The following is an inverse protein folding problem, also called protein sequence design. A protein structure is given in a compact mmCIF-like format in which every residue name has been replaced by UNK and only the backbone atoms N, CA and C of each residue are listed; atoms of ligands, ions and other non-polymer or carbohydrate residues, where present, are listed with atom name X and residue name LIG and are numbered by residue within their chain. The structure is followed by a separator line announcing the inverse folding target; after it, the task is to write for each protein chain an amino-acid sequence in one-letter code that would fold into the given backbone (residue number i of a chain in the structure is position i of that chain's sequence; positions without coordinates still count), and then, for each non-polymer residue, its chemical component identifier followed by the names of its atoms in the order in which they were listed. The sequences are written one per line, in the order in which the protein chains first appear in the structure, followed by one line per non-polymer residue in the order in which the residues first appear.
data_IF_360086114042
#
_entry.id   IF_360086114042
#
_cell.length_a   1.000
_cell.length_b   1.000
_cell.length_c   1.000
_cell.angle_alpha   90.00
_cell.angle_beta   90.00
_cell.angle_gamma   90.00
#
_symmetry.space_group_name_H-M   'P 1'
#
loop_
_entity.id
_entity.type
_entity.pdbx_description
1 polymer ?
#
# COMPACT_ATOMS: atom_id res chain seq x y z
N UNK A 1 11.84 45.83 12.23
CA UNK A 1 12.64 44.53 12.66
C UNK A 1 12.03 43.41 11.63
N UNK A 2 12.39 43.62 10.08
CA UNK A 2 11.63 42.88 8.96
C UNK A 2 12.81 42.23 7.83
N UNK A 3 13.78 42.11 8.77
CA UNK A 3 15.07 41.67 7.77
C UNK A 3 15.59 40.11 8.58
N UNK A 4 15.25 40.42 9.49
CA UNK A 4 15.64 38.62 10.34
C UNK A 4 14.68 37.48 10.17
N UNK A 5 13.73 37.47 9.41
CA UNK A 5 12.84 36.85 9.14
C UNK A 5 12.83 36.13 7.84
N UNK A 6 13.71 36.28 7.20
CA UNK A 6 14.15 35.59 5.92
C UNK A 6 15.28 34.93 5.33
N UNK A 7 16.08 35.07 6.72
CA UNK A 7 17.08 33.83 6.28
C UNK A 7 17.09 32.64 7.34
N UNK A 8 16.04 32.39 7.67
CA UNK A 8 16.01 31.50 8.64
C UNK A 8 15.01 30.31 7.71
N UNK A 9 14.48 30.67 6.43
CA UNK A 9 13.91 29.92 5.96
C UNK A 9 14.73 29.13 5.19
N UNK A 10 15.97 28.89 4.47
CA UNK A 10 17.18 28.91 3.72
C UNK A 10 18.33 28.00 4.30
N UNK A 11 18.38 27.63 5.11
CA UNK A 11 19.61 26.91 6.23
C UNK A 11 19.44 25.55 6.50
N UNK A 12 17.63 25.36 6.64
CA UNK A 12 17.72 24.03 7.18
C UNK A 12 16.97 22.90 5.96
N UNK A 13 16.61 23.59 4.75
CA UNK A 13 15.96 22.59 4.05
C UNK A 13 16.68 21.56 2.85
N UNK A 14 17.54 21.09 2.85
CA UNK A 14 18.49 20.57 2.49
C UNK A 14 18.65 19.01 3.10
N UNK A 15 18.54 18.76 3.90
CA UNK A 15 18.40 17.64 4.98
C UNK A 15 17.21 16.87 5.19
N UNK A 16 16.10 17.93 5.43
CA UNK A 16 15.13 17.21 5.61
C UNK A 16 14.52 16.49 4.51
N UNK A 17 14.06 16.99 2.96
CA UNK A 17 13.80 16.31 2.07
C UNK A 17 13.88 14.85 2.11
N UNK A 18 15.45 14.73 1.97
CA UNK A 18 15.85 13.39 1.56
C UNK A 18 15.49 12.46 2.57
N UNK A 19 15.33 12.36 3.86
CA UNK A 19 15.16 11.66 5.23
C UNK A 19 13.88 11.51 5.07
N UNK A 20 12.78 12.60 4.82
CA UNK A 20 11.25 12.74 5.06
C UNK A 20 10.76 11.48 3.72
N UNK A 21 11.41 11.65 2.67
CA UNK A 21 11.26 11.12 1.31
C UNK A 21 11.23 9.58 1.13
N UNK A 22 12.21 9.03 2.59
CA UNK A 22 12.80 7.73 2.73
C UNK A 22 11.80 6.93 3.69
N UNK A 23 10.99 7.81 4.41
CA UNK A 23 10.54 7.59 5.70
C UNK A 23 9.08 7.33 6.07
N UNK A 24 8.63 7.09 4.70
CA UNK A 24 7.22 6.30 4.17
C UNK A 24 7.74 5.45 2.84
N UNK A 25 8.36 4.25 3.29
CA UNK A 25 8.99 3.18 2.35
C UNK A 25 7.43 2.33 1.55
N UNK A 26 7.51 1.87 0.14
CA UNK A 26 6.48 1.53 -0.54
C UNK A 26 6.09 0.67 0.70
N UNK A 27 4.57 0.36 0.23
CA UNK A 27 3.77 -0.22 1.31
C UNK A 27 4.29 -2.01 1.10
N UNK A 28 4.52 -2.34 -0.26
CA UNK A 28 5.34 -3.39 -0.47
C UNK A 28 6.68 -3.28 -0.26
N UNK A 29 7.49 -2.80 -0.07
CA UNK A 29 8.79 -3.29 0.57
C UNK A 29 8.80 -3.03 2.38
N UNK A 30 7.35 -2.41 2.72
CA UNK A 30 7.33 -2.95 3.85
C UNK A 30 6.93 -4.78 3.97
N UNK A 31 6.09 -4.50 3.22
CA UNK A 31 5.70 -6.24 3.14
C UNK A 31 6.88 -7.19 3.38
N UNK A 32 7.66 -6.68 1.85
CA UNK A 32 8.55 -7.74 1.98
C UNK A 32 9.53 -7.68 3.06
N UNK A 33 9.82 -6.90 3.85
CA UNK A 33 10.46 -6.78 4.90
C UNK A 33 10.00 -7.95 5.89
N UNK A 34 8.37 -7.64 6.09
CA UNK A 34 8.02 -8.08 7.09
C UNK A 34 7.48 -9.82 6.62
N UNK A 35 7.58 -10.40 5.58
CA UNK A 35 7.24 -11.58 5.03
C UNK A 35 8.14 -12.89 5.84
N UNK A 36 9.81 -12.30 6.52
CA UNK A 36 10.19 -12.94 7.31
C UNK A 36 9.69 -12.93 8.87
N UNK A 37 9.02 -12.43 9.23
CA UNK A 37 8.48 -12.22 10.67
C UNK A 37 7.00 -13.05 10.93
N UNK A 38 7.15 -13.72 11.45
CA UNK A 38 5.50 -14.70 11.79
C UNK A 38 4.58 -13.21 12.05
N UNK A 39 3.92 -12.43 10.81
CA UNK A 39 3.36 -11.75 11.22
C UNK A 39 2.19 -12.16 11.82
N UNK A 40 1.99 -12.10 13.05
CA UNK A 40 0.11 -12.24 13.90
C UNK A 40 -0.71 -11.54 12.61
N UNK A 41 -2.05 -11.78 12.10
CA UNK A 41 -2.72 -11.26 11.57
C UNK A 41 -3.31 -10.26 12.00
N UNK A 42 -3.42 -8.94 11.96
CA UNK A 42 -3.68 -7.81 12.06
C UNK A 42 -5.02 -8.57 12.94
N UNK A 43 -5.91 -8.32 14.25
CA UNK A 43 -7.02 -9.14 14.41
C UNK A 43 -8.31 -7.95 14.18
N UNK A 44 -8.23 -7.35 12.98
CA UNK A 44 -9.47 -6.94 12.40
C UNK A 44 -9.94 -7.74 11.16
N UNK A 45 -10.83 -8.42 11.77
CA UNK A 45 -11.82 -9.37 10.71
C UNK A 45 -12.97 -8.90 10.26
N UNK A 46 -12.20 -7.82 9.43
CA UNK A 46 -13.26 -6.87 8.09
C UNK A 46 -13.60 -7.90 7.69
N UNK A 47 -15.12 -8.27 7.15
CA UNK A 47 -15.68 -9.89 6.36
C UNK A 47 -14.76 -9.58 4.66
N UNK A 48 -13.81 -10.68 5.00
CA UNK A 48 -13.13 -10.51 3.63
C UNK A 48 -14.27 -11.07 2.30
N UNK A 49 -14.07 -10.50 1.70
CA UNK A 49 -14.68 -10.96 0.63
C UNK A 49 -13.76 -11.00 0.07
N UNK A 50 -14.24 -12.72 -1.36
CA UNK A 50 -14.23 -13.19 -1.88
C UNK A 50 -14.20 -12.93 -3.51
N UNK A 51 -12.83 -12.94 -3.97
CA UNK A 51 -12.69 -12.34 -5.44
C UNK A 51 -11.90 -12.92 -6.10
N UNK A 52 -11.95 -13.31 -7.45
CA UNK A 52 -11.61 -14.37 -8.40
C UNK A 52 -10.98 -13.63 -9.52
N UNK A 53 -9.80 -13.76 -9.73
CA UNK A 53 -8.72 -13.08 -10.47
C UNK A 53 -7.89 -13.92 -11.11
N UNK A 54 -8.25 -13.93 -12.79
CA UNK A 54 -7.10 -14.47 -13.83
C UNK A 54 -5.78 -14.10 -13.78
N UNK A 55 -5.16 -15.04 -13.68
CA UNK A 55 -3.48 -14.30 -13.31
C UNK A 55 -2.63 -15.08 -14.43
N UNK A 56 -1.89 -14.69 -15.38
CA UNK A 56 -0.81 -15.14 -16.07
C UNK A 56 -0.20 -16.00 -15.48
N UNK A 57 -0.01 -17.60 -16.19
CA UNK A 57 0.49 -18.85 -15.77
C UNK A 57 1.52 -18.57 -14.28
N UNK A 58 2.80 -18.19 -15.53
CA UNK A 58 4.20 -17.63 -14.94
C UNK A 58 3.59 -16.84 -13.19
N UNK A 59 2.71 -15.98 -13.23
CA UNK A 59 2.63 -15.24 -11.92
C UNK A 59 2.10 -15.99 -11.35
N UNK A 60 1.25 -16.97 -11.23
CA UNK A 60 0.47 -18.09 -10.53
C UNK A 60 1.40 -18.86 -9.97
N UNK A 61 2.39 -19.34 -10.99
CA UNK A 61 3.42 -20.48 -10.30
C UNK A 61 4.39 -19.79 -9.05
N UNK A 62 4.73 -17.87 -9.52
CA UNK A 62 5.80 -17.06 -8.88
C UNK A 62 4.97 -16.50 -7.54
N UNK A 63 3.82 -16.67 -7.35
CA UNK A 63 3.10 -16.64 -6.25
C UNK A 63 2.56 -17.72 -5.13
N UNK A 64 2.69 -19.21 -6.01
CA UNK A 64 2.57 -20.24 -5.45
C UNK A 64 3.98 -21.14 -5.09
N UNK A 65 5.44 -20.82 -5.50
CA UNK A 65 6.44 -20.55 -4.85
C UNK A 65 7.01 -19.02 -3.79
N UNK A 66 6.51 -18.08 -3.93
CA UNK A 66 6.71 -17.31 -2.69
C UNK A 66 5.56 -17.58 -1.37
N UNK A 67 4.09 -18.04 -1.53
CA UNK A 67 3.61 -18.37 -0.91
C UNK A 67 4.48 -19.85 0.54
N UNK A 68 5.15 -20.51 -0.57
CA UNK A 68 5.61 -21.56 -0.07
C UNK A 68 6.56 -21.60 0.41
N UNK A 69 7.49 -20.79 0.23
CA UNK A 69 9.04 -19.77 0.66
C UNK A 69 8.42 -19.15 2.37
N UNK A 70 7.42 -18.68 2.19
CA UNK A 70 6.49 -18.34 3.31
C UNK A 70 5.98 -18.99 4.20
N UNK A 71 5.80 -20.49 4.19
CA UNK A 71 4.76 -20.84 4.74
C UNK A 71 3.04 -20.42 5.02
N UNK A 72 2.91 -19.72 3.60
CA UNK A 72 1.44 -19.48 3.89
C UNK A 72 0.99 -19.59 2.62
N UNK A 73 -0.84 -19.84 2.63
CA UNK A 73 -1.35 -20.26 1.54
C UNK A 73 -0.67 -19.16 0.16
N UNK A 74 -1.52 -19.18 -1.42
CA UNK A 74 -1.24 -18.63 -2.80
C UNK A 74 -2.23 -17.19 -2.01
N UNK A 75 -3.88 -17.72 -1.86
CA UNK A 75 -4.58 -16.66 -1.25
C UNK A 75 -4.08 -15.48 -0.11
N UNK A 76 -3.53 -16.15 0.90
CA UNK A 76 -3.26 -15.05 1.86
C UNK A 76 -2.34 -14.30 1.42
N UNK A 77 -1.38 -15.06 0.20
CA UNK A 77 -0.43 -14.55 -0.18
C UNK A 77 -0.39 -13.26 -0.76
N UNK A 78 -1.37 -13.71 -2.29
CA UNK A 78 -1.98 -12.78 -3.23
C UNK A 78 -2.77 -11.37 -2.41
N UNK A 79 -3.56 -11.69 -1.52
CA UNK A 79 -4.34 -10.53 -1.09
C UNK A 79 -3.41 -9.83 -0.03
N UNK A 80 -1.85 -9.96 0.51
CA UNK A 80 -1.36 -9.19 1.30
C UNK A 80 -0.88 -8.45 -0.27
N UNK A 81 -0.04 -9.23 -0.85
CA UNK A 81 0.73 -8.48 -2.28
C UNK A 81 0.04 -7.65 -3.16
N UNK A 82 -1.54 -7.27 -3.03
CA UNK A 82 -2.40 -6.85 -3.66
C UNK A 82 -2.97 -5.78 -2.41
N UNK A 83 -2.75 -6.20 -1.30
CA UNK A 83 -3.05 -5.18 -0.59
C UNK A 83 -1.68 -3.54 -0.66
N UNK A 84 -1.13 -4.06 -0.48
CA UNK A 84 0.35 -3.32 -0.56
C UNK A 84 0.38 -2.59 -1.82
N UNK A 85 0.21 -3.36 -2.89
CA UNK A 85 -0.24 -2.86 -4.40
C UNK A 85 -0.80 -1.27 -4.59
N UNK A 86 -2.14 -1.66 -3.80
CA UNK A 86 -3.48 -0.96 -3.32
C UNK A 86 -2.87 0.62 -2.83
N UNK A 87 -2.32 0.41 -1.72
CA UNK A 87 -1.73 0.80 -0.60
C UNK A 87 -1.11 2.02 -1.89
N UNK A 88 0.08 1.68 -2.38
CA UNK A 88 0.98 1.95 -2.94
C UNK A 88 0.30 2.94 -4.02
N UNK A 89 -0.55 2.29 -4.75
CA UNK A 89 -1.40 2.70 -5.84
C UNK A 89 -1.93 4.16 -5.41
N UNK A 90 -2.65 4.30 -3.98
CA UNK A 90 -3.48 5.28 -3.31
C UNK A 90 -2.34 6.43 -3.18
N UNK A 91 -1.46 6.41 -3.18
CA UNK A 91 -0.11 6.96 -2.13
C UNK A 91 0.01 7.93 -3.60
N UNK A 92 0.01 7.05 -4.52
CA UNK A 92 0.49 7.66 -5.82
C UNK A 92 -0.50 8.53 -6.78
N UNK A 93 -1.65 8.69 -5.96
CA UNK A 93 -2.68 9.40 -6.66
C UNK A 93 -2.60 10.77 -6.70
N UNK A 94 -2.71 11.90 -7.44
CA UNK A 94 -3.01 13.29 -7.37
C UNK A 94 -4.34 13.59 -6.25
N UNK A 95 -4.94 14.50 -5.82
CA UNK A 95 -5.97 15.04 -5.29
C UNK A 95 -7.01 14.87 -5.94
N UNK A 96 -7.41 14.98 -7.47
CA UNK A 96 -8.20 14.92 -8.06
C UNK A 96 -8.54 13.62 -8.85
N UNK A 97 -7.47 12.65 -9.02
CA UNK A 97 -7.57 10.88 -8.66
C UNK A 97 -8.41 10.66 -7.52
N UNK A 98 -7.68 10.93 -6.59
CA UNK A 98 -7.93 10.82 -5.30
C UNK A 98 -9.69 10.77 -5.20
N UNK A 99 -10.09 12.03 -5.65
CA UNK A 99 -11.09 12.78 -5.50
C UNK A 99 -12.23 10.96 -5.94
N UNK A 100 -12.30 11.28 -7.17
CA UNK A 100 -12.74 9.83 -8.67
C UNK A 100 -12.82 8.99 -7.79
N UNK A 101 -11.76 8.53 -7.68
CA UNK A 101 -12.01 6.77 -6.75
C UNK A 101 -12.46 6.59 -5.71
N UNK A 102 -12.44 7.68 -4.46
CA UNK A 102 -13.33 7.62 -3.32
C UNK A 102 -14.53 7.92 -3.54
N UNK A 103 -15.12 8.57 -4.61
CA UNK A 103 -16.34 8.68 -5.60
C UNK A 103 -16.84 7.14 -5.72
N UNK A 104 -15.93 6.55 -6.73
CA UNK A 104 -16.24 5.40 -7.50
C UNK A 104 -16.39 4.27 -6.30
N UNK A 105 -15.57 3.84 -4.94
CA UNK A 105 -15.88 3.19 -3.81
C UNK A 105 -17.15 3.15 -3.45
N UNK A 106 -17.71 4.65 -3.28
CA UNK A 106 -18.95 5.17 -2.61
C UNK A 106 -20.44 4.20 -3.46
N UNK A 107 -20.35 4.67 -4.58
CA UNK A 107 -21.61 3.94 -5.49
C UNK A 107 -21.08 2.30 -5.55
N UNK A 108 -19.97 1.93 -5.93
CA UNK A 108 -19.95 0.30 -5.45
C UNK A 108 -20.66 0.39 -3.90
N UNK A 109 -20.15 0.21 -3.13
CA UNK A 109 -20.74 0.24 -1.60
C UNK A 109 -22.38 0.36 -1.77
N UNK A 110 -22.69 1.47 -2.58
CA UNK A 110 -23.99 1.49 -2.41
C UNK A 110 -24.85 0.92 -3.26
N UNK A 111 -24.46 0.38 -4.17
CA UNK A 111 -24.84 -0.54 -5.42
C UNK A 111 -24.72 -2.41 -4.65
N UNK A 112 -23.63 -2.31 -3.94
CA UNK A 112 -23.57 -3.55 -3.12
C UNK A 112 -24.28 -4.10 -2.19
N UNK A 113 -25.23 -3.08 -1.93
CA UNK A 113 -26.22 -3.14 -0.58
C UNK A 113 -27.63 -3.80 -1.15
N UNK A 114 -27.81 -3.78 -2.36
CA UNK A 114 -29.08 -3.84 -2.62
C UNK A 114 -29.74 -5.49 -2.98
#
# INVERSE_FOLDING_TARGET
MLKESFAAITAGAVGAEADMEKAMGNSMERLVAGLGEAAAAPGGQGAARRMAAALPADRALELQALAAAFGSSSEDMAGRLLGAAIADAWDALDDGQMLRATRACRRLLDDGSA
#
